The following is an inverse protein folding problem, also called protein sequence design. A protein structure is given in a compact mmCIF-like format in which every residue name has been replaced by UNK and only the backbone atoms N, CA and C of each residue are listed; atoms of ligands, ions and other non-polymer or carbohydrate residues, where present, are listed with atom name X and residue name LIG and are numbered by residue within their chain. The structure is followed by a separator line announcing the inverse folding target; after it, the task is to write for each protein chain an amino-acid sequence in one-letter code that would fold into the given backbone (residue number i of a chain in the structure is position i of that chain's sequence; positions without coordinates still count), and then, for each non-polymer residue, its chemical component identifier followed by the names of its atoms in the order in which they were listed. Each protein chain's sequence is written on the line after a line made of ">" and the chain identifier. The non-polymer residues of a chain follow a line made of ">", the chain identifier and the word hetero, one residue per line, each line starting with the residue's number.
data_IF_750953991819
#
_entry.id   IF_750953991819
#
_cell.length_a   1.000
_cell.length_b   1.000
_cell.length_c   1.000
_cell.angle_alpha   90.00
_cell.angle_beta   90.00
_cell.angle_gamma   90.00
#
_symmetry.space_group_name_H-M   'P 1'
#
loop_
_entity.id
_entity.type
_entity.pdbx_description
1 polymer ?
#
# COMPACT_ATOMS: atom_id res chain seq x y z
N UNK A 1 -37.87 19.81 -39.40
CA UNK A 1 -37.11 20.91 -38.86
C UNK A 1 -36.29 20.07 -37.67
N UNK A 2 -35.18 19.65 -38.28
CA UNK A 2 -34.31 18.43 -37.72
C UNK A 2 -32.97 19.48 -36.94
N UNK A 3 -33.02 19.65 -36.08
CA UNK A 3 -32.38 20.52 -35.19
C UNK A 3 -30.35 20.14 -35.67
N UNK A 4 -30.20 20.97 -36.17
CA UNK A 4 -28.45 20.33 -36.84
C UNK A 4 -27.95 20.48 -35.27
N UNK A 5 -27.39 20.00 -34.43
CA UNK A 5 -26.60 19.78 -33.39
C UNK A 5 -25.12 20.43 -33.90
N UNK A 6 -24.91 21.49 -32.53
CA UNK A 6 -23.95 22.46 -33.61
C UNK A 6 -22.24 21.19 -33.32
N UNK A 7 -21.69 21.88 -33.91
CA UNK A 7 -20.39 21.07 -33.57
C UNK A 7 -19.31 21.34 -32.48
N UNK A 8 -19.52 22.66 -31.65
CA UNK A 8 -19.32 22.95 -30.83
C UNK A 8 -19.73 21.84 -29.25
N UNK A 9 -20.94 21.26 -29.83
CA UNK A 9 -21.74 20.40 -28.81
C UNK A 9 -20.95 19.33 -28.63
N UNK A 10 -20.49 18.66 -29.94
CA UNK A 10 -19.79 17.72 -29.47
C UNK A 10 -17.86 17.83 -29.17
N UNK A 11 -17.61 18.92 -29.23
CA UNK A 11 -16.36 19.48 -29.00
C UNK A 11 -16.19 19.44 -27.53
N UNK A 12 -17.42 19.84 -26.69
CA UNK A 12 -17.40 20.11 -25.08
C UNK A 12 -17.54 19.09 -24.56
N UNK A 13 -18.24 17.87 -25.04
CA UNK A 13 -18.70 16.20 -24.65
C UNK A 13 -17.64 16.00 -24.55
N UNK A 14 -16.69 15.84 -25.53
CA UNK A 14 -15.30 15.46 -25.91
C UNK A 14 -14.32 15.86 -24.74
N UNK A 15 -14.31 17.01 -24.61
CA UNK A 15 -13.33 17.87 -23.42
C UNK A 15 -13.95 17.22 -22.32
N UNK A 16 -15.02 17.06 -22.11
CA UNK A 16 -15.98 16.57 -20.38
C UNK A 16 -15.51 15.53 -20.22
N UNK A 17 -15.60 14.45 -21.91
CA UNK A 17 -14.88 13.12 -21.51
C UNK A 17 -13.54 12.85 -20.86
N UNK A 18 -12.76 14.04 -21.63
CA UNK A 18 -10.93 13.86 -21.33
C UNK A 18 -11.03 14.18 -19.75
N UNK A 19 -11.70 15.26 -19.37
CA UNK A 19 -11.43 15.71 -18.14
C UNK A 19 -11.87 14.59 -16.98
N UNK A 20 -13.00 13.69 -17.50
CA UNK A 20 -13.09 12.76 -16.60
C UNK A 20 -12.51 11.93 -16.59
N UNK A 21 -11.91 11.17 -17.74
CA UNK A 21 -11.16 10.13 -17.61
C UNK A 21 -9.28 10.52 -17.37
N UNK A 22 -9.20 11.80 -17.16
CA UNK A 22 -7.70 12.31 -16.73
C UNK A 22 -8.10 11.93 -15.15
N UNK A 23 -7.36 11.31 -14.41
CA UNK A 23 -7.27 10.78 -12.88
C UNK A 23 -6.03 11.81 -12.63
N UNK A 24 -6.58 12.48 -11.95
CA UNK A 24 -5.26 13.48 -11.16
C UNK A 24 -4.19 12.31 -10.68
N UNK A 25 -2.91 12.79 -11.08
CA UNK A 25 -1.33 11.72 -10.73
C UNK A 25 -1.46 12.76 -9.54
N UNK A 26 -2.52 11.67 -8.08
CA UNK A 26 -1.76 12.01 -6.98
C UNK A 26 -0.65 11.58 -6.50
N UNK A 27 0.77 12.36 -6.58
CA UNK A 27 1.90 11.92 -6.19
C UNK A 27 1.76 11.43 -4.13
N UNK A 28 0.45 10.65 -3.91
CA UNK A 28 0.64 10.11 -2.55
C UNK A 28 1.48 9.11 -2.37
N UNK A 29 1.85 8.90 -0.73
CA UNK A 29 2.70 8.53 -0.26
C UNK A 29 1.40 6.87 -0.01
N UNK A 30 2.01 5.85 -0.23
CA UNK A 30 0.85 4.84 0.49
C UNK A 30 0.56 4.89 1.56
N UNK A 31 -0.45 4.42 2.10
CA UNK A 31 -1.54 4.26 3.30
C UNK A 31 -0.86 2.92 4.01
N UNK A 32 -0.20 2.96 5.20
CA UNK A 32 0.21 1.49 5.60
C UNK A 32 -0.37 1.44 7.23
N UNK A 33 -1.02 0.01 7.47
CA UNK A 33 -0.88 -0.01 9.01
C UNK A 33 0.27 0.19 9.21
N UNK A 34 0.25 0.90 10.72
CA UNK A 34 1.40 1.26 11.59
C UNK A 34 1.41 0.02 13.21
N UNK A 35 1.85 -0.64 13.00
CA UNK A 35 1.62 -1.54 14.67
C UNK A 35 3.40 -2.53 14.42
N UNK A 36 3.40 -2.39 16.07
CA UNK A 36 4.09 -2.94 17.08
C UNK A 36 4.04 -3.46 17.91
N UNK A 37 4.23 -5.27 18.06
CA UNK A 37 4.53 -5.58 19.59
C UNK A 37 4.91 -4.80 20.49
N UNK A 38 4.19 -4.62 21.58
CA UNK A 38 4.92 -3.71 22.89
C UNK A 38 4.31 -4.86 23.79
N UNK A 39 3.20 -5.87 23.60
CA UNK A 39 2.84 -5.88 24.86
C UNK A 39 2.92 -7.86 24.44
N UNK A 40 3.25 -8.94 24.90
CA UNK A 40 3.92 -10.43 24.71
C UNK A 40 2.36 -11.29 24.68
N UNK A 41 1.39 -10.73 25.92
CA UNK A 41 0.39 -11.34 26.14
C UNK A 41 -0.73 -11.00 25.96
N UNK A 42 -0.76 -9.92 25.15
CA UNK A 42 -2.03 -9.22 24.53
C UNK A 42 -1.29 -8.08 23.31
N UNK A 43 -1.15 -9.05 21.79
CA UNK A 43 -0.46 -7.86 20.77
C UNK A 43 -1.73 -7.72 19.95
N UNK A 44 -2.18 -6.46 19.80
CA UNK A 44 -3.37 -5.51 18.64
C UNK A 44 -2.84 -6.09 17.72
N UNK A 45 -1.52 -5.69 17.33
CA UNK A 45 -0.74 -6.11 15.95
C UNK A 45 -0.66 -7.33 15.36
N UNK A 46 -0.92 -8.13 16.39
CA UNK A 46 -1.48 -9.81 15.59
C UNK A 46 -2.81 -9.94 14.46
N UNK A 47 -3.66 -8.67 15.27
CA UNK A 47 -5.04 -8.96 14.44
C UNK A 47 -5.09 -8.39 13.15
N UNK A 48 -5.13 -8.93 11.54
CA UNK A 48 -5.15 -8.30 10.45
C UNK A 48 -6.18 -7.42 10.47
N UNK A 49 -7.48 -7.37 11.28
CA UNK A 49 -8.89 -6.71 10.72
C UNK A 49 -8.60 -5.67 11.60
N UNK A 50 -8.51 -5.43 12.89
CA UNK A 50 -9.22 -4.82 14.06
C UNK A 50 -7.86 -3.33 13.48
N UNK A 51 -8.76 -2.77 12.61
CA UNK A 51 -7.91 -0.78 12.17
C UNK A 51 -8.42 -0.62 13.21
N UNK A 52 -9.35 -0.16 14.53
CA UNK A 52 -9.48 0.44 15.74
C UNK A 52 -8.16 0.25 16.41
N UNK A 53 -7.34 -0.59 16.37
CA UNK A 53 -6.44 -0.44 17.07
C UNK A 53 -5.19 0.01 16.58
N UNK A 54 -5.14 -1.06 15.15
CA UNK A 54 -4.00 -0.62 14.09
C UNK A 54 -4.34 0.76 13.05
N UNK A 55 -3.98 1.51 13.55
CA UNK A 55 -4.17 3.00 12.75
C UNK A 55 -3.79 2.43 11.12
N UNK A 56 -4.51 3.06 10.11
CA UNK A 56 -3.22 3.54 8.55
C UNK A 56 -2.60 4.53 8.93
N UNK A 57 -1.86 4.50 8.78
CA UNK A 57 -1.64 6.02 8.44
C UNK A 57 -1.27 6.65 6.91
N UNK A 58 -1.99 7.60 6.68
CA UNK A 58 -2.14 8.12 4.75
C UNK A 58 -0.88 8.25 4.82
N UNK A 59 -0.98 8.60 3.68
CA UNK A 59 0.33 9.40 2.76
C UNK A 59 1.63 9.04 3.30
N UNK A 60 1.83 7.89 3.67
CA UNK A 60 3.02 7.28 4.58
C UNK A 60 4.68 7.67 3.82
N UNK A 61 5.49 8.70 5.04
CA UNK A 61 6.99 8.70 4.94
C UNK A 61 7.67 7.62 5.69
N UNK A 62 8.88 8.12 5.18
CA UNK A 62 10.06 6.73 5.64
C UNK A 62 11.20 7.07 5.42
N UNK A 63 12.55 6.81 5.73
CA UNK A 63 13.68 7.43 5.34
C UNK A 63 13.95 6.19 4.08
N UNK A 64 15.13 6.59 3.77
CA UNK A 64 15.51 6.22 2.52
C UNK A 64 16.88 5.31 2.83
N UNK A 65 17.56 4.14 2.43
CA UNK A 65 18.85 3.99 2.82
C UNK A 65 19.67 5.00 2.14
N UNK A 66 20.90 5.54 2.86
CA UNK A 66 21.43 6.47 2.21
C UNK A 66 20.97 7.79 1.37
N UNK A 67 20.02 8.32 2.26
CA UNK A 67 19.66 9.68 1.68
C UNK A 67 19.00 10.10 2.89
N UNK A 68 19.48 11.71 2.93
CA UNK A 68 18.57 12.42 4.27
C UNK A 68 17.41 12.71 4.28
N UNK A 69 16.17 12.88 5.06
CA UNK A 69 15.00 13.37 4.92
C UNK A 69 13.91 12.08 4.89
N UNK A 70 12.93 12.73 4.70
CA UNK A 70 11.81 11.82 4.71
C UNK A 70 11.31 11.73 3.23
N UNK A 71 10.60 10.17 2.51
CA UNK A 71 10.05 10.87 1.13
C UNK A 71 8.96 9.44 1.37
N UNK A 72 7.89 9.46 0.26
CA UNK A 72 6.76 9.15 0.08
C UNK A 72 7.00 7.59 0.11
N UNK A 73 6.64 7.04 0.99
CA UNK A 73 6.88 5.75 0.75
C UNK A 73 5.99 4.75 0.00
N UNK A 74 6.63 3.47 -0.84
CA UNK A 74 6.22 2.70 -1.53
C UNK A 74 5.34 1.99 -1.70
N UNK A 75 6.20 1.06 -0.17
CA UNK A 75 5.65 -0.20 -0.14
C UNK A 75 5.19 -0.19 1.38
N UNK A 76 4.51 -1.28 2.29
CA UNK A 76 4.27 -1.83 3.02
C UNK A 76 4.61 -2.75 3.68
N UNK A 77 5.43 -2.84 4.41
CA UNK A 77 6.12 -4.36 5.07
C UNK A 77 5.67 -4.49 6.28
N UNK A 78 5.05 -6.01 6.03
CA UNK A 78 4.85 -6.95 7.37
C UNK A 78 5.91 -7.62 8.08
N UNK A 79 6.29 -7.87 9.23
CA UNK A 79 7.63 -8.54 9.48
C UNK A 79 6.61 -9.56 10.45
N UNK A 80 6.85 -10.74 10.96
CA UNK A 80 6.25 -11.79 11.64
C UNK A 80 6.79 -12.43 12.07
N UNK A 81 7.34 -12.99 13.28
CA UNK A 81 7.82 -14.50 13.86
C UNK A 81 8.09 -14.54 14.94
N UNK A 82 8.67 -15.50 15.67
CA UNK A 82 9.47 -15.87 16.76
C UNK A 82 11.01 -15.30 17.22
N UNK A 83 11.24 -14.39 18.03
CA UNK A 83 12.19 -14.27 18.46
C UNK A 83 13.57 -15.51 19.03
N UNK A 84 14.12 -15.36 18.11
CA UNK A 84 15.04 -16.86 18.65
C UNK A 84 16.43 -16.52 19.57
N UNK A 85 16.92 -14.91 19.45
CA UNK A 85 18.23 -14.45 20.33
C UNK A 85 18.03 -13.12 20.54
N UNK A 86 18.70 -12.86 21.47
CA UNK A 86 18.56 -11.41 21.52
C UNK A 86 20.33 -10.88 21.51
N UNK A 87 20.72 -9.73 21.07
CA UNK A 87 21.87 -9.46 21.27
C UNK A 87 22.29 -8.20 21.82
N UNK A 88 23.05 -7.24 22.41
CA UNK A 88 23.60 -6.20 22.26
C UNK A 88 22.76 -4.86 23.61
N UNK A 89 22.43 -6.13 24.82
CA UNK A 89 22.16 -4.90 25.56
C UNK A 89 19.95 -5.09 25.44
N UNK A 90 19.59 -5.83 24.70
CA UNK A 90 18.02 -6.17 24.16
C UNK A 90 17.48 -6.80 25.46
N UNK A 91 15.95 -6.63 26.06
CA UNK A 91 15.71 -7.38 27.02
C UNK A 91 15.33 -8.61 26.94
N UNK A 92 16.17 -9.45 27.68
CA UNK A 92 16.12 -10.96 27.23
C UNK A 92 15.06 -11.46 27.55
N UNK A 93 13.78 -10.30 28.20
CA UNK A 93 12.40 -10.74 28.32
C UNK A 93 11.74 -11.51 26.66
N UNK A 94 12.07 -10.53 26.12
CA UNK A 94 11.79 -10.72 24.04
C UNK A 94 12.15 -12.34 23.79
N UNK A 95 13.08 -12.84 24.62
CA UNK A 95 13.81 -14.51 23.70
C UNK A 95 11.99 -15.43 23.84
N UNK A 96 11.92 -16.06 22.81
CA UNK A 96 10.60 -17.02 22.64
C UNK A 96 9.37 -16.56 22.40
N UNK A 97 9.37 -14.95 22.07
CA UNK A 97 7.82 -14.76 21.94
C UNK A 97 7.67 -14.39 20.61
N UNK A 98 5.95 -14.03 20.40
CA UNK A 98 6.02 -13.94 19.17
C UNK A 98 5.77 -12.13 18.78
N UNK A 99 6.81 -12.12 17.89
CA UNK A 99 6.85 -10.37 17.30
C UNK A 99 6.32 -9.69 16.12
N UNK A 100 5.27 -9.34 15.78
CA UNK A 100 4.42 -8.70 15.06
C UNK A 100 5.49 -6.96 14.30
N UNK A 101 5.33 -6.60 13.53
CA UNK A 101 5.75 -5.47 13.03
C UNK A 101 5.08 -5.03 11.44
N UNK A 102 4.98 -3.95 11.68
CA UNK A 102 3.97 -3.26 10.11
C UNK A 102 4.56 -1.88 10.21
N UNK A 103 5.14 -1.72 8.57
CA UNK A 103 5.59 0.20 8.65
C UNK A 103 5.40 0.22 7.86
N UNK A 104 5.55 1.60 6.36
CA UNK A 104 5.75 1.85 5.35
C UNK A 104 7.42 1.83 5.32
N UNK A 105 8.08 1.66 4.06
CA UNK A 105 8.64 1.89 3.69
C UNK A 105 9.36 2.21 2.22
N UNK A 106 10.16 2.75 1.84
CA UNK A 106 10.86 3.62 0.50
C UNK A 106 11.28 2.40 0.01
N UNK A 107 12.09 2.02 0.12
CA UNK A 107 13.15 0.80 -0.62
C UNK A 107 12.44 -0.19 -0.24
N UNK A 108 12.79 -1.13 -1.81
CA UNK A 108 12.15 -2.55 -1.28
C UNK A 108 13.73 -3.39 -1.06
N UNK A 109 13.13 -3.63 0.27
CA UNK A 109 14.21 -4.73 1.25
C UNK A 109 14.64 -5.96 0.90
N UNK A 110 13.57 -6.96 -0.26
CA UNK A 110 13.34 -8.13 -0.79
C UNK A 110 14.53 -8.21 -2.00
N UNK A 111 15.77 -8.50 -1.65
CA UNK A 111 16.68 -8.27 -2.73
C UNK A 111 16.06 -9.14 -3.94
N UNK A 112 16.11 -8.81 -5.22
CA UNK A 112 15.51 -9.15 -6.63
C UNK A 112 14.60 -10.52 -7.04
N UNK A 113 14.05 -10.75 -6.44
CA UNK A 113 12.79 -11.90 -6.50
C UNK A 113 11.26 -11.18 -6.46
N UNK A 114 11.03 -11.30 -7.53
CA UNK A 114 9.23 -11.11 -7.50
C UNK A 114 8.39 -10.88 -6.41
N UNK A 115 9.26 -12.08 -5.66
CA UNK A 115 8.28 -12.59 -4.31
C UNK A 115 7.79 -11.38 -3.19
N UNK A 116 7.11 -11.01 -3.34
CA UNK A 116 6.22 -10.26 -1.97
C UNK A 116 6.37 -11.05 -0.84
N UNK A 117 6.88 -11.93 -0.69
CA UNK A 117 6.86 -12.86 0.85
C UNK A 117 7.93 -13.47 0.91
N UNK A 118 8.75 -13.54 2.06
CA UNK A 118 10.18 -14.37 1.99
C UNK A 118 10.33 -15.00 3.42
N UNK A 119 10.58 -16.23 3.60
CA UNK A 119 10.70 -16.62 5.49
C UNK A 119 12.07 -16.87 5.33
N UNK A 120 12.67 -16.86 6.67
CA UNK A 120 13.92 -17.47 6.98
C UNK A 120 14.05 -16.41 8.74
N UNK A 121 15.49 -16.85 8.92
CA UNK A 121 16.03 -15.84 10.07
C UNK A 121 16.77 -15.04 9.82
N UNK A 122 16.05 -13.92 10.11
CA UNK A 122 16.95 -12.34 10.22
C UNK A 122 17.02 -11.35 11.18
N UNK A 123 18.07 -10.71 11.06
CA UNK A 123 18.03 -9.76 12.46
C UNK A 123 17.98 -8.23 12.32
N UNK A 124 17.05 -7.92 13.35
CA UNK A 124 16.65 -6.63 12.99
C UNK A 124 17.82 -5.98 13.97
N UNK A 125 17.77 -4.23 14.09
CA UNK A 125 18.52 -3.63 14.56
C UNK A 125 17.83 -2.44 15.01
N UNK A 126 17.78 -1.76 15.72
CA UNK A 126 17.80 -0.27 16.01
C UNK A 126 15.93 -0.20 15.80
N UNK A 127 15.76 -1.05 16.88
CA UNK A 127 14.26 -0.96 17.58
C UNK A 127 13.72 -0.53 18.23
N UNK A 128 13.09 0.74 18.38
CA UNK A 128 12.25 1.45 19.51
C UNK A 128 12.91 1.90 20.52
N UNK A 129 14.32 2.80 20.07
CA UNK A 129 15.98 2.95 20.66
C UNK A 129 16.35 2.07 21.26
N UNK A 130 15.34 0.18 21.29
CA UNK A 130 16.49 -0.91 22.08
C UNK A 130 17.90 -0.94 21.62
N UNK A 131 18.79 -0.57 22.82
CA UNK A 131 20.09 -0.96 22.64
C UNK A 131 20.26 -2.31 22.12
N UNK A 132 20.83 -2.55 20.86
CA UNK A 132 21.18 -4.20 20.38
C UNK A 132 20.04 -4.20 19.15
N UNK A 133 20.09 -5.70 19.27
CA UNK A 133 19.28 -6.65 17.63
C UNK A 133 18.70 -7.97 18.17
N UNK A 134 17.70 -8.22 17.66
CA UNK A 134 16.94 -9.45 17.95
C UNK A 134 17.44 -10.49 16.41
N UNK A 135 17.32 -11.57 17.00
CA UNK A 135 17.08 -12.60 15.90
C UNK A 135 15.81 -13.03 15.56
N UNK A 136 15.41 -13.41 14.46
CA UNK A 136 13.90 -13.56 14.74
C UNK A 136 13.78 -14.82 13.30
N UNK A 137 13.05 -15.30 13.50
CA UNK A 137 12.65 -16.82 12.56
C UNK A 137 11.25 -16.24 12.17
N UNK A 138 11.17 -16.58 11.03
CA UNK A 138 9.73 -15.66 10.15
C UNK A 138 9.73 -15.48 8.96
N UNK A 139 8.68 -14.10 9.04
CA UNK A 139 8.11 -14.35 6.99
C UNK A 139 8.30 -12.60 7.40
N UNK A 140 8.79 -12.28 5.92
CA UNK A 140 8.41 -10.61 5.87
C UNK A 140 7.76 -10.40 4.49
N UNK A 141 6.74 -9.82 4.45
CA UNK A 141 5.95 -9.90 3.30
C UNK A 141 5.69 -8.01 2.74
N UNK A 142 5.84 -7.79 2.06
CA UNK A 142 5.93 -6.24 1.06
C UNK A 142 4.46 -6.41 0.28
N UNK A 143 3.81 -5.37 0.32
CA UNK A 143 2.36 -4.92 -0.79
C UNK A 143 3.07 -3.82 -0.88
N UNK A 144 2.33 -3.08 -2.24
CA UNK A 144 2.70 -1.99 -2.81
C UNK A 144 0.95 -1.07 -3.04
N UNK A 145 0.31 -1.24 -1.87
CA UNK A 145 -1.65 -1.08 -2.11
C UNK A 145 -2.01 -0.58 -0.76
N UNK A 146 -3.06 0.45 -0.92
CA UNK A 146 -3.06 1.16 0.75
C UNK A 146 -3.51 -0.18 1.36
N UNK A 147 -2.90 -0.54 2.47
CA UNK A 147 -3.19 -1.24 3.20
C UNK A 147 -2.99 -3.14 3.46
N UNK A 148 -2.10 -3.16 2.48
CA UNK A 148 -2.32 -4.26 1.09
C UNK A 148 -3.17 -4.42 1.35
N UNK A 149 -4.76 -3.76 0.20
CA UNK A 149 -6.14 -4.28 0.00
C UNK A 149 -6.47 -4.05 -1.33
N UNK A 150 -5.76 -5.04 -1.70
CA UNK A 150 -5.73 -5.29 -3.56
C UNK A 150 -7.18 -5.35 -3.93
N UNK A 151 -8.16 -4.29 -3.82
CA UNK A 151 -9.52 -4.77 -4.09
C UNK A 151 -9.07 -4.22 -6.31
N UNK A 152 -9.62 -5.37 -6.80
CA UNK A 152 -9.36 -5.66 -8.43
C UNK A 152 -10.49 -4.55 -8.88
N UNK A 153 -9.89 -3.20 -9.04
CA UNK A 153 -10.56 -2.48 -9.94
C UNK A 153 -11.42 -2.62 -10.90
N UNK A 154 -12.64 -3.45 -11.06
CA UNK A 154 -13.40 -3.87 -11.84
C UNK A 154 -12.86 -2.84 -13.41
N UNK A 155 -12.59 -2.96 -14.16
CA UNK A 155 -11.68 -2.42 -15.34
C UNK A 155 -13.49 -2.34 -15.40
N UNK A 156 -14.21 -0.88 -15.54
CA UNK A 156 -14.94 -1.01 -16.61
C UNK A 156 -14.89 -0.51 -17.77
N UNK A 157 -15.34 -1.74 -18.55
CA UNK A 157 -14.96 -2.30 -19.60
C UNK A 157 -14.76 -0.92 -21.25
N UNK A 158 -13.52 -0.66 -21.31
CA UNK A 158 -13.87 1.03 -22.39
C UNK A 158 -14.74 0.24 -23.49
N UNK A 159 -14.85 -0.86 -23.51
CA UNK A 159 -15.61 -1.20 -24.65
C UNK A 159 -16.79 -0.38 -24.13
N UNK A 160 -17.29 -1.10 -23.01
CA UNK A 160 -19.09 -0.99 -22.44
C UNK A 160 -19.43 0.35 -22.92
N UNK A 161 -18.68 1.59 -22.51
CA UNK A 161 -18.60 2.87 -22.53
C UNK A 161 -18.52 3.52 -23.84
N UNK A 162 -17.37 2.84 -24.78
CA UNK A 162 -17.25 2.95 -25.90
C UNK A 162 -18.76 2.93 -27.23
N UNK A 163 -19.12 1.55 -26.48
CA UNK A 163 -20.82 1.10 -27.15
C UNK A 163 -21.75 1.68 -26.51
N UNK A 164 -21.84 2.51 -25.53
CA UNK A 164 -22.91 3.62 -25.07
C UNK A 164 -22.90 4.70 -26.26
N UNK A 165 -21.44 5.35 -25.98
CA UNK A 165 -20.99 6.66 -27.08
C UNK A 165 -21.33 6.10 -28.28
N UNK A 166 -20.99 5.12 -29.16
CA UNK A 166 -21.67 4.87 -30.56
C UNK A 166 -23.19 4.60 -30.54
N UNK A 167 -23.81 4.33 -29.92
CA UNK A 167 -25.03 4.26 -30.05
C UNK A 167 -26.05 5.25 -29.64
N UNK A 168 -25.14 6.47 -28.42
CA UNK A 168 -26.07 7.93 -28.64
C UNK A 168 -25.84 8.56 -30.10
N UNK A 169 -24.19 8.37 -30.59
CA UNK A 169 -23.87 8.93 -31.65
C UNK A 169 -25.09 8.21 -33.00
N UNK A 170 -25.41 7.26 -32.76
CA UNK A 170 -25.94 6.49 -33.80
C UNK A 170 -27.61 6.93 -33.58
N UNK A 171 -28.41 6.76 -32.09
CA UNK A 171 -29.58 7.58 -32.54
C UNK A 171 -29.70 9.39 -32.56
N UNK A 172 -28.56 10.04 -32.80
CA UNK A 172 -28.61 11.11 -33.19
C UNK A 172 -28.29 11.83 -34.49
N UNK A 173 -28.39 10.12 -35.02
CA UNK A 173 -28.41 10.31 -36.52
C UNK A 173 -29.65 10.50 -37.16
N UNK A 174 -30.48 9.58 -36.20
CA UNK A 174 -31.71 9.10 -36.82
C UNK A 174 -33.16 9.92 -36.85
N UNK A 175 -32.60 10.86 -35.49
CA UNK A 175 -33.84 12.50 -34.88
C UNK A 175 -33.43 13.46 -35.85
#
# INVERSE_FOLDING_TARGET
>A
MLANIDFWEYLTVIILYFLLVIKPISNQGISCYKCMTTNLNNDACQDPFSSLLNPIHNNCQATSMGKNGTFSARFCVKISGRITSIDGGANASYVNTIFYYRTCIVDNIMESTKSLETSGSFRLKGFQDMSGSIRLQGHIALCTYDGCNHARTLCSSVLIIILDLLLIIYTSRFY
#
